data_IF_910137532866
#
_entry.id   IF_910137532866
#
_cell.length_a   1.000
_cell.length_b   1.000
_cell.length_c   1.000
_cell.angle_alpha   90.00
_cell.angle_beta   90.00
_cell.angle_gamma   90.00
#
_symmetry.space_group_name_H-M   'P 1'
#
loop_
_entity.id
_entity.type
_entity.pdbx_description
1 polymer ?
#
# COMPACT_ATOMS: atom_id res chain seq x y z
N UNK A 1 4.12 -0.98 4.52
CA UNK A 1 3.38 -0.14 3.25
C UNK A 1 2.43 0.46 4.23
N UNK A 2 2.18 1.77 3.97
CA UNK A 2 1.08 3.01 4.07
C UNK A 2 -0.04 2.88 2.78
N UNK A 3 -1.12 2.92 3.46
CA UNK A 3 -2.61 3.28 3.17
C UNK A 3 -2.69 4.98 2.87
N UNK A 4 -2.81 5.69 1.71
CA UNK A 4 -3.18 6.85 1.66
C UNK A 4 -5.03 7.03 1.65
N UNK A 5 -5.14 6.40 1.36
CA UNK A 5 -7.10 6.64 1.43
C UNK A 5 -7.72 5.90 2.61
N UNK A 6 -6.68 4.72 3.60
CA UNK A 6 -7.03 4.51 4.48
C UNK A 6 -6.83 5.08 5.61
N UNK A 7 -5.74 6.17 5.33
CA UNK A 7 -4.78 6.78 6.50
C UNK A 7 -3.83 5.69 7.88
N UNK A 8 -3.84 4.55 6.94
CA UNK A 8 -2.55 3.87 8.18
C UNK A 8 -1.83 2.64 7.39
N UNK A 9 -1.08 1.91 8.50
CA UNK A 9 -0.59 1.37 7.80
C UNK A 9 -0.86 -0.11 7.36
N UNK A 10 -0.64 -0.80 6.39
CA UNK A 10 -1.22 -2.21 6.53
C UNK A 10 -0.10 -3.55 6.45
N UNK A 11 -0.71 -4.26 6.85
CA UNK A 11 0.35 -5.64 7.36
C UNK A 11 -0.22 -6.45 6.73
N UNK A 12 -1.29 -6.81 6.19
CA UNK A 12 -1.69 -7.63 5.36
C UNK A 12 -2.00 -7.43 3.74
N UNK A 13 -1.02 -7.10 3.31
CA UNK A 13 -1.56 -6.23 2.04
C UNK A 13 -1.69 -7.58 0.54
N UNK A 14 -2.22 -7.43 -0.19
CA UNK A 14 -3.06 -7.95 -1.18
C UNK A 14 -1.46 -7.81 -2.47
N UNK A 15 -0.95 -8.86 -3.14
CA UNK A 15 -0.01 -8.62 -4.39
C UNK A 15 -0.70 -8.75 -5.82
N UNK A 16 -0.38 -8.57 -6.80
CA UNK A 16 -1.27 -8.55 -7.41
C UNK A 16 -0.54 -9.57 -8.68
N UNK A 17 -1.03 -10.76 -9.20
CA UNK A 17 0.07 -11.61 -9.61
C UNK A 17 0.21 -11.74 -10.98
N UNK A 18 -0.23 -10.87 -11.60
CA UNK A 18 0.24 -9.59 -13.19
C UNK A 18 1.13 -8.77 -13.23
N UNK A 19 0.70 -8.10 -12.33
CA UNK A 19 1.72 -6.73 -12.32
C UNK A 19 2.61 -6.09 -10.46
N UNK A 20 2.64 -6.87 -10.00
CA UNK A 20 2.98 -7.26 -8.88
C UNK A 20 2.84 -6.22 -7.62
N UNK A 21 2.04 -4.88 -8.23
CA UNK A 21 0.98 -4.20 -7.35
C UNK A 21 1.04 -4.70 -6.02
N UNK A 22 1.56 -4.17 -4.54
CA UNK A 22 1.02 -4.43 -3.63
C UNK A 22 -0.18 -3.45 -3.19
N UNK A 23 -1.14 -3.79 -2.70
CA UNK A 23 -2.74 -3.49 -2.62
C UNK A 23 -3.08 -3.29 -1.20
N UNK A 24 -3.90 -2.17 -1.19
CA UNK A 24 -4.88 -2.53 0.59
C UNK A 24 -5.72 -3.79 0.93
N UNK A 25 -5.54 -4.55 1.45
CA UNK A 25 -6.80 -5.61 1.26
C UNK A 25 -8.22 -5.09 1.67
N UNK A 26 -8.63 -4.01 2.50
CA UNK A 26 -9.73 -3.04 2.64
C UNK A 26 -10.30 -2.26 1.85
N UNK A 27 -9.23 -1.42 0.52
CA UNK A 27 -9.90 -0.03 -0.08
C UNK A 27 -9.58 -0.30 -1.59
N UNK A 28 -9.04 -1.37 -1.48
CA UNK A 28 -7.68 -1.51 -2.94
C UNK A 28 -7.02 -0.68 -3.66
N UNK A 29 -6.66 0.12 -3.00
CA UNK A 29 -5.66 1.23 -3.00
C UNK A 29 -4.65 0.54 -3.15
N UNK A 30 -3.70 0.98 -4.10
CA UNK A 30 -2.31 0.74 -4.32
C UNK A 30 -1.38 1.32 -2.80
N UNK A 31 -0.75 0.62 -2.17
CA UNK A 31 0.13 1.19 -0.76
C UNK A 31 1.46 1.32 -1.65
N UNK A 32 2.12 2.51 -1.04
CA UNK A 32 3.11 3.44 -1.05
C UNK A 32 4.22 2.68 0.15
N UNK A 33 5.56 3.15 -0.17
CA UNK A 33 6.18 3.11 0.78
C UNK A 33 6.27 4.06 1.94
N UNK A 34 6.39 3.52 2.78
CA UNK A 34 6.11 4.70 4.10
C UNK A 34 7.83 5.40 4.18
N UNK A 35 9.02 4.66 3.63
CA UNK A 35 9.94 5.18 3.40
C UNK A 35 10.37 6.14 2.47
N UNK A 36 9.58 6.15 1.14
CA UNK A 36 9.79 7.00 0.02
C UNK A 36 8.84 8.46 0.45
N UNK A 37 8.01 8.34 1.75
CA UNK A 37 7.08 9.44 2.00
C UNK A 37 7.83 10.50 3.20
N UNK A 38 9.00 9.46 3.55
CA UNK A 38 9.71 10.50 4.44
C UNK A 38 10.60 11.42 3.59
N UNK A 39 10.64 11.36 2.58
CA UNK A 39 11.91 11.57 1.33
C UNK A 39 10.97 12.58 0.62
N UNK A 40 10.22 13.51 1.15
CA UNK A 40 9.32 14.65 0.44
C UNK A 40 9.66 15.88 0.53
#
# INVERSE_FOLDING_TARGET
>A
MWCPTCARVVNDPLVCGDCSAVICRVCGTPLESADELAFG
#
